data_IF_949735569170
#
_entry.id   IF_949735569170
#
_cell.length_a   1.000
_cell.length_b   1.000
_cell.length_c   1.000
_cell.angle_alpha   90.00
_cell.angle_beta   90.00
_cell.angle_gamma   90.00
#
_symmetry.space_group_name_H-M   'P 1'
#
loop_
_entity.id
_entity.type
_entity.pdbx_description
1 polymer ?
#
# COMPACT_ATOMS: atom_id res chain seq x y z
N UNK A 1 19.81 -20.71 -12.83
CA UNK A 1 20.91 -19.66 -13.57
C UNK A 1 20.34 -19.54 -14.52
N UNK A 2 20.27 -18.39 -15.39
CA UNK A 2 20.44 -17.68 -16.29
C UNK A 2 21.32 -17.23 -17.11
N UNK A 3 21.60 -17.64 -17.84
CA UNK A 3 23.23 -17.89 -18.84
C UNK A 3 22.60 -18.26 -20.58
N UNK A 4 21.81 -17.12 -20.92
CA UNK A 4 21.61 -17.32 -22.44
C UNK A 4 22.37 -16.22 -23.68
N UNK A 5 23.83 -15.99 -23.45
CA UNK A 5 24.59 -14.99 -23.99
C UNK A 5 25.53 -15.88 -25.16
N UNK A 6 25.55 -15.93 -26.22
CA UNK A 6 26.48 -15.87 -27.14
C UNK A 6 27.82 -15.46 -26.94
N UNK A 7 27.73 -14.68 -26.22
CA UNK A 7 29.79 -13.77 -26.25
C UNK A 7 29.72 -14.09 -24.46
N UNK A 8 31.07 -13.79 -24.00
CA UNK A 8 31.31 -13.14 -22.51
C UNK A 8 30.62 -12.48 -21.99
N UNK A 9 30.29 -12.53 -20.89
CA UNK A 9 29.52 -12.05 -19.82
C UNK A 9 30.74 -10.79 -18.73
N UNK A 10 30.14 -9.24 -18.44
CA UNK A 10 30.87 -8.95 -17.74
C UNK A 10 30.85 -8.72 -15.67
N UNK A 11 29.28 -9.24 -15.93
CA UNK A 11 29.09 -9.65 -14.34
C UNK A 11 27.60 -10.51 -14.22
N UNK A 12 28.11 -10.73 -12.71
CA UNK A 12 27.07 -11.60 -11.94
C UNK A 12 25.84 -11.07 -11.78
N UNK A 13 24.13 -10.94 -12.16
CA UNK A 13 23.34 -10.08 -11.22
C UNK A 13 22.55 -11.40 -10.17
N UNK A 14 22.40 -11.31 -9.44
CA UNK A 14 21.72 -11.35 -8.32
C UNK A 14 20.66 -11.61 -7.56
N UNK A 15 19.46 -11.71 -8.50
CA UNK A 15 17.94 -11.65 -8.27
C UNK A 15 17.55 -12.30 -6.87
N UNK A 16 16.80 -11.59 -6.26
CA UNK A 16 16.70 -12.19 -4.33
C UNK A 16 15.21 -11.93 -4.51
N UNK A 17 14.25 -11.21 -5.68
CA UNK A 17 12.99 -10.80 -4.86
C UNK A 17 11.93 -11.56 -5.23
N UNK A 18 11.14 -12.27 -4.45
CA UNK A 18 9.78 -13.24 -5.06
C UNK A 18 8.73 -12.73 -5.09
N UNK A 19 7.52 -13.26 -4.77
CA UNK A 19 6.32 -13.06 -5.02
C UNK A 19 5.53 -12.49 -3.43
N UNK A 20 4.92 -11.49 -3.89
CA UNK A 20 4.11 -11.33 -2.35
C UNK A 20 5.18 -10.32 -1.79
N UNK A 21 6.34 -10.05 -2.24
CA UNK A 21 7.27 -9.15 -1.60
C UNK A 21 8.16 -10.16 -0.30
N UNK A 22 7.95 -11.78 -0.61
CA UNK A 22 9.30 -12.73 -0.32
C UNK A 22 10.28 -12.40 -1.02
N UNK A 23 11.14 -12.60 0.07
CA UNK A 23 12.62 -12.58 -0.18
C UNK A 23 13.33 -13.58 0.34
N UNK A 24 14.27 -14.35 -0.52
CA UNK A 24 15.34 -15.23 -0.41
C UNK A 24 15.73 -15.03 0.90
N UNK A 25 16.49 -16.19 1.32
CA UNK A 25 17.68 -16.47 2.66
C UNK A 25 18.87 -14.87 2.40
N UNK A 26 18.91 -14.47 3.13
CA UNK A 26 19.78 -13.41 3.25
C UNK A 26 21.27 -14.13 3.34
N UNK A 27 21.23 -15.41 4.15
CA UNK A 27 22.31 -16.19 4.16
C UNK A 27 22.83 -16.50 2.62
N UNK A 28 22.56 -17.03 2.26
CA UNK A 28 22.36 -18.14 0.55
C UNK A 28 22.72 -16.53 -0.12
N UNK A 29 21.88 -15.07 0.15
CA UNK A 29 22.33 -14.10 -1.20
C UNK A 29 23.51 -13.71 -0.80
N UNK A 30 24.19 -13.63 0.63
CA UNK A 30 25.53 -13.60 0.81
C UNK A 30 26.32 -14.46 0.46
N UNK A 31 26.57 -15.86 0.95
CA UNK A 31 27.28 -16.72 0.32
C UNK A 31 27.50 -16.92 -1.24
N UNK A 32 26.55 -16.54 -2.57
CA UNK A 32 26.53 -15.96 -3.69
C UNK A 32 27.47 -15.14 -3.75
N UNK A 33 27.00 -13.61 -3.43
CA UNK A 33 28.07 -12.80 -3.31
C UNK A 33 29.12 -12.75 -3.08
N UNK A 34 29.94 -13.46 -1.68
CA UNK A 34 31.10 -13.35 -1.27
C UNK A 34 31.78 -14.49 -2.29
N UNK A 35 31.21 -15.79 -2.86
CA UNK A 35 32.03 -16.41 -3.61
C UNK A 35 32.40 -15.79 -5.20
N UNK A 36 31.56 -15.36 -6.14
CA UNK A 36 31.07 -14.52 -6.70
C UNK A 36 32.23 -13.14 -7.40
N UNK A 37 31.91 -12.33 -6.28
CA UNK A 37 32.80 -11.52 -6.11
C UNK A 37 34.08 -11.72 -5.13
N UNK A 38 34.41 -12.20 -4.54
CA UNK A 38 35.51 -13.05 -3.37
C UNK A 38 36.31 -13.69 -3.62
N UNK A 39 35.74 -15.12 -4.62
CA UNK A 39 36.65 -16.21 -4.52
C UNK A 39 36.73 -16.11 -6.16
N UNK A 40 35.53 -15.69 -6.90
CA UNK A 40 36.08 -15.84 -8.41
C UNK A 40 36.53 -14.71 -9.37
N UNK A 41 36.56 -13.37 -8.55
CA UNK A 41 36.84 -12.24 -8.60
C UNK A 41 35.91 -11.36 -9.94
N UNK A 42 34.48 -12.28 -10.09
CA UNK A 42 33.91 -11.48 -10.69
C UNK A 42 32.45 -10.42 -10.47
N UNK A 43 32.56 -9.47 -11.10
CA UNK A 43 32.00 -8.03 -10.35
C UNK A 43 30.20 -9.09 -10.17
N UNK A 44 29.69 -9.29 -8.57
CA UNK A 44 28.57 -9.13 -8.57
C UNK A 44 27.73 -7.92 -8.37
N UNK A 45 26.51 -7.84 -8.95
CA UNK A 45 25.38 -6.91 -8.84
C UNK A 45 24.49 -7.37 -8.09
N UNK A 46 23.56 -6.00 -7.44
CA UNK A 46 22.16 -6.63 -7.09
C UNK A 46 21.27 -6.75 -8.79
N UNK A 47 20.26 -7.55 -8.84
CA UNK A 47 18.98 -7.27 -9.44
C UNK A 47 19.10 -5.63 -10.53
N UNK A 48 19.07 -5.95 -11.87
CA UNK A 48 19.28 -4.66 -12.49
C UNK A 48 20.27 -3.30 -11.97
N UNK A 49 20.97 -3.69 -11.31
CA UNK A 49 21.74 -2.46 -11.01
C UNK A 49 23.21 -2.66 -11.69
N UNK A 50 23.54 -1.60 -12.39
CA UNK A 50 24.76 -1.52 -13.16
C UNK A 50 25.35 0.01 -12.09
N UNK A 51 26.84 -0.46 -12.43
CA UNK A 51 27.65 0.82 -11.92
C UNK A 51 27.45 1.08 -10.92
N UNK A 52 27.27 0.81 -9.50
CA UNK A 52 26.48 1.02 -7.98
C UNK A 52 27.89 1.62 -7.41
N UNK A 53 28.34 3.04 -7.88
CA UNK A 53 28.84 3.70 -6.53
C UNK A 53 28.38 4.11 -5.66
N UNK A 54 29.30 3.58 -4.02
CA UNK A 54 28.99 3.53 -2.90
C UNK A 54 28.27 4.90 -2.14
N UNK A 55 28.02 6.03 -2.70
CA UNK A 55 27.20 7.06 -2.37
C UNK A 55 25.90 7.02 -1.92
N UNK A 56 25.65 8.11 -1.12
CA UNK A 56 24.44 7.97 -0.36
C UNK A 56 23.23 8.08 -1.17
N UNK A 57 23.10 8.76 -2.55
CA UNK A 57 21.88 8.26 -3.64
C UNK A 57 22.17 7.38 -4.00
N UNK A 58 23.18 6.72 -4.14
CA UNK A 58 22.62 5.47 -4.44
C UNK A 58 22.10 4.62 -4.11
N UNK A 59 22.56 4.50 -2.66
CA UNK A 59 22.12 3.18 -1.68
C UNK A 59 20.50 3.56 -1.87
N UNK A 60 20.52 5.04 -1.47
CA UNK A 60 19.17 5.13 -1.08
C UNK A 60 17.81 5.02 -2.20
N UNK A 61 18.09 4.83 -4.04
CA UNK A 61 18.06 4.28 -5.04
C UNK A 61 17.53 3.17 -5.21
N UNK A 62 18.90 2.10 -4.48
CA UNK A 62 18.94 0.96 -4.60
C UNK A 62 17.15 0.59 -3.32
N UNK A 63 17.37 0.88 -2.49
CA UNK A 63 16.66 0.93 -1.57
C UNK A 63 15.22 1.23 -1.65
N UNK A 64 14.98 2.03 -1.88
CA UNK A 64 13.59 2.88 -2.76
C UNK A 64 13.29 1.48 -4.11
N UNK A 65 13.96 1.46 -5.10
CA UNK A 65 14.00 0.37 -5.60
C UNK A 65 12.85 -1.30 -5.26
N UNK A 66 14.09 -1.82 -4.64
CA UNK A 66 13.44 -2.97 -3.89
C UNK A 66 12.33 -2.60 -3.32
N UNK A 67 11.78 -1.73 -2.68
CA UNK A 67 10.46 -1.64 -1.78
C UNK A 67 9.25 -1.62 -2.64
N UNK A 68 10.03 -0.85 -4.02
CA UNK A 68 8.93 -0.60 -4.89
C UNK A 68 8.93 -2.05 -5.51
N UNK A 69 9.99 -2.97 -5.78
CA UNK A 69 9.89 -4.50 -6.62
C UNK A 69 8.95 -5.22 -5.31
N UNK A 70 9.36 -5.36 -4.13
CA UNK A 70 8.71 -5.77 -3.11
C UNK A 70 7.41 -5.58 -2.63
N UNK A 71 6.87 -3.91 -2.55
CA UNK A 71 5.74 -3.80 -2.70
C UNK A 71 5.04 -4.25 -3.84
N UNK A 72 5.47 -4.07 -5.08
CA UNK A 72 4.60 -4.81 -6.28
C UNK A 72 4.23 -6.23 -6.30
N UNK A 73 5.21 -6.95 -5.48
CA UNK A 73 5.17 -8.64 -5.16
C UNK A 73 5.24 -8.93 -6.29
N UNK A 74 6.05 -8.77 -7.57
CA UNK A 74 6.18 -9.38 -9.07
C UNK A 74 7.29 -10.11 -8.70
N UNK A 75 7.26 -11.54 -9.25
CA UNK A 75 8.29 -12.48 -9.36
C UNK A 75 9.29 -12.01 -10.53
N UNK A 76 10.70 -11.45 -10.02
CA UNK A 76 11.69 -11.53 -10.34
C UNK A 76 12.51 -11.91 -11.07
N UNK A 77 12.76 -13.69 -10.75
CA UNK A 77 12.69 -14.49 -11.85
C UNK A 77 12.76 -15.89 -11.37
N UNK A 78 12.87 -17.41 -11.84
CA UNK A 78 12.81 -18.37 -11.42
C UNK A 78 12.93 -18.89 -10.18
N UNK A 79 13.12 -18.54 -9.30
CA UNK A 79 13.68 -18.71 -7.87
C UNK A 79 12.31 -18.42 -6.95
N UNK A 80 11.44 -17.35 -7.67
CA UNK A 80 10.04 -16.93 -7.31
C UNK A 80 9.43 -17.99 -7.27
N UNK A 81 9.57 -18.52 -7.53
CA UNK A 81 8.38 -20.21 -7.61
C UNK A 81 8.63 -21.51 -6.53
N UNK A 82 9.87 -21.40 -5.76
CA UNK A 82 10.61 -21.90 -5.22
C UNK A 82 10.12 -21.17 -3.79
N UNK A 83 9.98 -20.34 -3.46
CA UNK A 83 10.11 -19.60 -2.17
C UNK A 83 9.15 -19.75 -1.35
N UNK A 84 7.79 -19.88 -2.09
CA UNK A 84 6.65 -19.74 -1.00
C UNK A 84 6.57 -21.49 -0.84
N UNK A 85 7.03 -22.00 -1.34
CA UNK A 85 7.25 -23.69 -0.57
C UNK A 85 8.51 -23.99 0.10
N UNK A 86 8.87 -22.76 1.06
CA UNK A 86 9.96 -22.79 1.73
C UNK A 86 11.25 -23.09 1.42
N UNK A 87 11.72 -22.96 0.03
CA UNK A 87 12.54 -23.51 -0.58
C UNK A 87 13.59 -22.43 -0.88
N UNK A 88 15.08 -22.34 -0.20
CA UNK A 88 15.40 -20.71 -0.27
C UNK A 88 15.95 -20.98 -1.48
N UNK A 89 16.16 -19.82 -2.58
CA UNK A 89 16.43 -19.86 -3.91
C UNK A 89 16.87 -18.23 -4.19
N UNK A 90 17.85 -18.15 -5.07
CA UNK A 90 18.25 -16.83 -5.57
C UNK A 90 18.63 -17.36 -6.86
N UNK A 91 18.53 -16.41 -8.37
CA UNK A 91 18.79 -16.62 -9.56
C UNK A 91 19.63 -15.54 -9.58
N UNK A 92 21.10 -16.88 -10.27
CA UNK A 92 22.08 -15.97 -10.84
C UNK A 92 22.11 -15.35 -12.73
N UNK A 93 22.01 -14.22 -12.80
CA UNK A 93 22.29 -13.94 -14.31
C UNK A 93 23.30 -13.64 -14.57
N UNK A 94 23.93 -14.28 -15.95
CA UNK A 94 24.99 -13.38 -16.85
C UNK A 94 24.09 -12.23 -17.12
N UNK A 95 25.05 -10.96 -17.20
CA UNK A 95 24.79 -9.69 -17.81
C UNK A 95 26.08 -9.00 -18.19
N UNK A 96 26.12 -8.25 -19.47
CA UNK A 96 27.23 -7.85 -20.02
C UNK A 96 27.63 -8.16 -21.02
N UNK A 97 28.62 -7.19 -21.53
CA UNK A 97 29.53 -7.64 -22.60
C UNK A 97 31.35 -7.38 -21.86
N UNK A 98 31.53 -8.98 -21.72
CA UNK A 98 33.16 -8.24 -20.72
C UNK A 98 34.03 -9.91 -21.14
N UNK A 99 34.56 -10.58 -20.29
CA UNK A 99 35.71 -11.50 -20.53
C UNK A 99 35.55 -12.87 -20.06
N UNK A 100 34.58 -12.31 -19.05
CA UNK A 100 34.02 -13.91 -18.23
C UNK A 100 33.40 -14.88 -19.18
N UNK A 101 33.77 -16.02 -18.85
CA UNK A 101 32.70 -17.25 -19.58
C UNK A 101 31.91 -17.75 -19.14
N UNK A 102 31.60 -18.92 -19.25
CA UNK A 102 30.44 -20.28 -19.26
C UNK A 102 31.45 -21.11 -18.06
N UNK A 103 32.34 -21.33 -18.23
CA UNK A 103 33.69 -21.90 -17.23
C UNK A 103 33.38 -21.16 -15.98
N UNK A 104 33.17 -19.58 -15.75
CA UNK A 104 33.41 -19.19 -14.58
C UNK A 104 32.36 -18.85 -14.07
N UNK A 105 31.43 -18.69 -14.48
CA UNK A 105 29.80 -19.19 -14.29
C UNK A 105 29.79 -20.65 -13.48
N UNK A 106 30.09 -21.38 -14.24
CA UNK A 106 29.93 -23.11 -13.48
C UNK A 106 30.56 -22.82 -12.63
N UNK A 107 31.81 -22.86 -12.50
CA UNK A 107 32.65 -23.30 -10.82
C UNK A 107 32.28 -22.07 -10.03
N UNK A 108 31.55 -20.82 -10.00
CA UNK A 108 31.03 -20.05 -9.05
C UNK A 108 29.99 -20.97 -8.82
N UNK A 109 28.99 -21.78 -9.41
CA UNK A 109 27.73 -22.29 -9.39
C UNK A 109 28.32 -23.49 -8.26
N UNK A 110 29.35 -24.04 -8.55
CA UNK A 110 30.13 -25.44 -8.33
C UNK A 110 30.55 -24.77 -6.78
N UNK A 111 31.07 -23.80 -6.82
CA UNK A 111 31.52 -22.89 -5.45
C UNK A 111 30.67 -22.97 -4.41
N UNK A 112 29.28 -22.44 -4.86
CA UNK A 112 28.33 -22.11 -4.08
C UNK A 112 27.85 -23.66 -3.52
N UNK A 113 27.55 -24.38 -4.51
CA UNK A 113 27.17 -25.79 -3.71
C UNK A 113 28.13 -26.54 -2.69
N UNK A 114 29.71 -26.28 -3.18
CA UNK A 114 30.57 -26.87 -2.40
C UNK A 114 30.67 -26.36 -0.88
N UNK A 115 30.39 -25.12 -0.81
CA UNK A 115 30.03 -24.11 0.07
C UNK A 115 28.75 -24.67 0.74
N UNK A 116 27.70 -24.65 0.83
CA UNK A 116 26.01 -25.12 0.98
C UNK A 116 26.30 -26.81 1.59
N UNK A 117 27.11 -27.17 0.85
CA UNK A 117 27.74 -28.93 1.48
C UNK A 117 28.30 -28.92 2.12
N UNK A 118 29.09 -27.90 2.93
CA UNK A 118 29.83 -27.81 4.08
C UNK A 118 29.41 -26.82 5.02
N UNK A 119 28.20 -26.49 5.13
CA UNK A 119 27.55 -26.24 6.37
C UNK A 119 27.20 -26.99 7.23
N UNK A 120 27.67 -27.21 8.21
CA UNK A 120 27.13 -28.03 9.90
C UNK A 120 26.45 -27.69 10.48
N UNK A 121 25.55 -26.60 9.62
CA UNK A 121 24.00 -25.96 10.78
C UNK A 121 23.40 -25.68 9.78
N UNK A 122 22.39 -25.91 9.66
CA UNK A 122 21.19 -25.19 8.20
C UNK A 122 21.46 -23.70 8.56
N UNK A 123 21.30 -22.92 7.67
CA UNK A 123 21.18 -21.60 7.45
C UNK A 123 20.12 -21.17 8.64
N UNK A 124 20.58 -20.17 9.35
CA UNK A 124 20.20 -19.65 10.31
C UNK A 124 18.73 -18.80 10.18
N UNK A 125 17.50 -19.07 10.75
CA UNK A 125 16.37 -18.88 10.91
C UNK A 125 15.99 -17.53 10.56
N UNK A 126 16.24 -16.59 9.92
CA UNK A 126 15.51 -15.42 10.31
C UNK A 126 15.56 -14.13 9.41
N UNK A 127 16.85 -14.14 8.29
CA UNK A 127 16.94 -13.89 7.39
C UNK A 127 15.94 -13.65 6.07
N UNK A 128 15.09 -13.07 6.24
CA UNK A 128 14.14 -12.96 5.40
C UNK A 128 13.35 -11.34 5.00
N UNK A 129 13.74 -10.99 6.38
CA UNK A 129 13.21 -9.65 6.50
C UNK A 129 14.56 -8.61 6.25
N UNK A 130 14.78 -8.11 5.36
CA UNK A 130 15.42 -7.20 4.87
C UNK A 130 15.39 -5.93 3.90
N UNK A 131 15.82 -4.88 3.94
CA UNK A 131 15.89 -4.24 2.60
C UNK A 131 17.74 -4.05 2.13
N UNK A 132 17.90 -4.25 0.83
CA UNK A 132 19.54 -4.01 0.26
C UNK A 132 19.77 -2.64 -0.13
N UNK A 133 20.74 -2.23 0.35
CA UNK A 133 21.13 -1.15 0.09
C UNK A 133 22.30 -0.94 -1.23
N UNK A 134 22.56 -2.26 -0.92
CA UNK A 134 24.43 -2.61 -1.91
C UNK A 134 24.31 -4.12 -1.62
N UNK A 135 25.25 -4.51 -2.90
CA UNK A 135 25.92 -6.05 -2.62
C UNK A 135 25.95 -6.68 -1.50
N UNK A 136 26.73 -5.92 -0.78
CA UNK A 136 26.74 -6.02 1.21
C UNK A 136 26.71 -5.51 1.96
N UNK A 137 25.64 -4.50 1.31
CA UNK A 137 25.02 -3.66 3.05
C UNK A 137 23.42 -3.94 2.98
N UNK A 138 22.61 -4.29 3.73
CA UNK A 138 21.80 -4.36 4.13
C UNK A 138 20.90 -3.97 5.55
N UNK A 139 19.55 -3.69 5.27
CA UNK A 139 18.53 -2.99 6.94
C UNK A 139 18.08 -3.98 7.07
N UNK A 140 17.98 -4.72 8.57
CA UNK A 140 17.00 -5.23 8.71
C UNK A 140 15.88 -4.91 9.19
N UNK A 141 15.01 -5.75 9.23
CA UNK A 141 13.73 -5.60 9.73
C UNK A 141 12.87 -4.35 10.85
N UNK A 142 14.12 -4.63 12.45
CA UNK A 142 14.42 -4.18 13.44
C UNK A 142 14.42 -2.46 13.34
N UNK A 143 15.03 -2.37 12.19
CA UNK A 143 15.10 -1.00 11.84
C UNK A 143 14.05 -0.18 10.81
N UNK A 144 13.68 -0.89 10.17
CA UNK A 144 13.26 -0.24 9.37
C UNK A 144 10.96 -0.58 9.95
N UNK A 145 10.83 -1.30 10.07
CA UNK A 145 9.35 -1.89 10.39
C UNK A 145 8.87 -0.95 11.44
N UNK A 146 9.51 -0.26 12.42
CA UNK A 146 8.94 1.22 13.13
C UNK A 146 8.20 1.93 12.42
N UNK A 147 9.09 2.40 11.06
CA UNK A 147 8.30 3.39 10.52
C UNK A 147 6.87 3.19 9.99
N UNK A 148 6.69 1.88 9.33
CA UNK A 148 5.38 1.49 8.85
C UNK A 148 4.63 1.28 10.26
N UNK A 149 4.62 0.34 10.96
CA UNK A 149 4.27 0.92 12.35
C UNK A 149 3.41 2.15 13.02
N UNK A 150 4.49 3.40 12.70
CA UNK A 150 4.17 4.85 13.00
C UNK A 150 3.06 4.77 12.44
N UNK A 151 2.96 4.89 10.81
CA UNK A 151 2.46 5.06 9.90
C UNK A 151 0.57 4.51 9.90
N UNK A 152 0.60 3.32 10.50
CA UNK A 152 -0.61 2.42 10.80
C UNK A 152 -0.93 2.65 11.84
N UNK A 153 -0.15 3.19 13.25
CA UNK A 153 -1.00 3.57 14.34
C UNK A 153 -1.46 5.09 14.03
N UNK A 154 -0.88 5.82 13.24
CA UNK A 154 -1.58 7.52 13.01
C UNK A 154 -3.35 7.00 12.50
N UNK A 155 -3.36 6.35 11.84
CA UNK A 155 -5.14 5.65 11.46
C UNK A 155 -5.14 5.13 12.40
N UNK A 156 -5.05 4.66 13.66
CA UNK A 156 -5.71 4.08 14.39
C UNK A 156 -5.87 5.52 15.65
N UNK A 157 -5.39 5.77 15.51
CA UNK A 157 -4.91 6.75 16.48
C UNK A 157 -6.17 7.96 16.30
N UNK A 158 -6.01 7.99 14.95
CA UNK A 158 -6.99 9.05 14.45
C UNK A 158 -8.50 8.47 14.42
N UNK A 159 -8.83 7.32 14.48
CA UNK A 159 -9.69 6.23 13.87
C UNK A 159 -10.34 6.29 15.83
N UNK A 160 -9.48 5.96 17.03
CA UNK A 160 -10.01 6.35 18.40
C UNK A 160 -10.34 7.34 18.93
N UNK A 161 -9.47 8.78 18.13
CA UNK A 161 -10.38 10.06 18.37
C UNK A 161 -11.20 10.79 17.91
N UNK A 162 -11.73 10.13 16.75
CA UNK A 162 -13.31 10.13 16.42
C UNK A 162 -14.01 9.49 16.79
N UNK A 163 -13.85 8.08 17.50
CA UNK A 163 -14.63 7.33 18.14
C UNK A 163 -14.81 8.32 19.21
N UNK A 164 -13.76 8.68 20.33
CA UNK A 164 -14.33 9.28 21.45
C UNK A 164 -15.11 10.94 21.35
N UNK A 165 -14.78 11.42 19.97
CA UNK A 165 -15.42 12.91 19.45
C UNK A 165 -16.81 12.48 19.09
N UNK A 166 -17.29 11.04 18.57
CA UNK A 166 -18.42 10.66 18.18
C UNK A 166 -19.90 10.84 19.55
N UNK A 167 -18.76 9.99 20.53
CA UNK A 167 -19.71 10.09 22.01
C UNK A 167 -20.04 11.38 22.62
N UNK A 168 -19.50 12.31 22.30
CA UNK A 168 -19.12 13.82 23.18
C UNK A 168 -20.48 14.65 22.12
N UNK A 169 -21.31 15.07 23.43
CA UNK A 169 -22.51 16.11 22.97
C UNK A 169 -22.06 17.78 22.13
N UNK A 170 -22.56 17.44 21.01
CA UNK A 170 -21.83 18.99 20.98
C UNK A 170 -23.12 19.86 20.88
N UNK A 171 -22.28 20.97 21.93
CA UNK A 171 -23.04 21.89 22.34
C UNK A 171 -23.11 23.03 21.25
N UNK A 172 -23.65 22.71 20.06
CA UNK A 172 -23.43 23.59 18.39
C UNK A 172 -24.32 24.99 18.73
N UNK A 173 -25.15 25.38 20.15
CA UNK A 173 -26.06 26.16 19.76
C UNK A 173 -25.46 27.63 21.03
N UNK A 174 -23.92 27.66 21.57
CA UNK A 174 -23.49 28.31 22.75
C UNK A 174 -22.39 29.65 22.08
N UNK A 175 -21.66 28.88 21.43
CA UNK A 175 -20.62 29.91 20.94
C UNK A 175 -21.20 30.83 20.14
N UNK A 176 -22.30 30.78 19.40
CA UNK A 176 -22.97 31.54 18.39
C UNK A 176 -23.51 32.80 19.00
N UNK A 177 -24.28 32.14 20.64
CA UNK A 177 -25.11 33.17 21.50
C UNK A 177 -23.56 33.86 22.37
N UNK A 178 -22.75 33.47 22.53
CA UNK A 178 -21.54 34.10 23.57
C UNK A 178 -20.99 35.02 22.20
N UNK A 179 -20.95 35.37 21.04
CA UNK A 179 -20.48 36.53 20.21
C UNK A 179 -21.56 37.69 20.00
N UNK A 180 -22.81 36.70 19.73
CA UNK A 180 -23.77 37.66 19.60
C UNK A 180 -24.35 38.46 21.14
N UNK A 181 -24.04 38.29 22.34
CA UNK A 181 -24.63 38.94 23.37
C UNK A 181 -23.34 39.71 24.30
N UNK A 182 -22.37 40.66 23.49
CA UNK A 182 -21.32 41.23 24.16
C UNK A 182 -21.75 42.78 24.34
N UNK A 183 -23.47 42.90 24.97
CA UNK A 183 -23.85 44.35 24.91
C UNK A 183 -24.68 44.37 26.44
N UNK A 184 -24.67 43.58 27.51
CA UNK A 184 -25.47 43.03 28.79
C UNK A 184 -24.41 42.38 29.61
N UNK A 185 -24.58 42.99 31.08
CA UNK A 185 -23.92 42.60 32.10
C UNK A 185 -24.70 41.75 32.72
N UNK A 186 -24.34 40.31 32.29
CA UNK A 186 -25.07 39.19 32.60
C UNK A 186 -24.89 38.24 33.86
N UNK A 187 -25.29 38.59 35.26
CA UNK A 187 -25.37 37.97 36.12
C UNK A 187 -24.08 36.57 35.84
N UNK A 188 -23.35 36.15 36.85
CA UNK A 188 -22.84 34.76 36.80
C UNK A 188 -23.68 33.51 36.42
N UNK A 189 -23.36 33.53 35.41
CA UNK A 189 -23.86 31.66 35.21
C UNK A 189 -22.49 31.50 35.64
N UNK A 190 -22.78 30.18 36.86
CA UNK A 190 -22.36 29.05 37.14
C UNK A 190 -21.20 28.63 36.31
N UNK A 191 -20.25 28.45 36.11
CA UNK A 191 -19.28 27.80 35.52
C UNK A 191 -20.30 26.03 35.70
N UNK A 192 -20.31 25.79 34.57
CA UNK A 192 -21.04 24.19 34.35
C UNK A 192 -19.30 22.53 34.96
N UNK A 193 -19.00 23.33 35.59
CA UNK A 193 -17.80 22.27 36.09
C UNK A 193 -18.21 21.26 37.10
N UNK A 194 -17.96 20.14 36.92
CA UNK A 194 -17.64 18.97 37.91
C UNK A 194 -16.80 18.66 38.54
N UNK A 195 -16.58 18.44 39.69
CA UNK A 195 -15.48 18.22 40.40
C UNK A 195 -15.56 16.53 40.72
N UNK A 196 -14.61 15.99 40.20
CA UNK A 196 -14.92 14.41 39.98
C UNK A 196 -13.68 14.18 41.01
N UNK A 197 -13.55 13.22 42.26
CA UNK A 197 -12.95 12.33 42.59
C UNK A 197 -12.35 11.30 42.39
N UNK A 198 -11.79 11.06 41.90
CA UNK A 198 -10.83 9.80 41.56
C UNK A 198 -9.53 9.66 42.31
N UNK A 199 -9.57 8.03 42.66
CA UNK A 199 -8.11 8.20 43.39
C UNK A 199 -7.36 8.93 44.54
N UNK A 200 -8.20 9.80 44.96
CA UNK A 200 -8.08 10.85 46.14
C UNK A 200 -7.23 12.44 45.38
N UNK A 201 -7.28 12.13 43.98
CA UNK A 201 -7.24 13.46 43.38
C UNK A 201 -8.57 14.20 42.94
N UNK A 202 -8.64 15.60 43.21
CA UNK A 202 -9.29 16.21 42.60
C UNK A 202 -9.33 16.75 41.09
N UNK A 203 -10.04 16.15 39.94
CA UNK A 203 -10.39 16.27 38.70
C UNK A 203 -11.16 17.77 38.32
N UNK A 204 -11.28 19.01 37.87
CA UNK A 204 -11.57 19.52 37.40
C UNK A 204 -12.17 19.36 35.71
N UNK A 205 -13.72 18.94 36.29
CA UNK A 205 -14.00 18.77 34.43
C UNK A 205 -15.43 19.33 34.07
N UNK A 206 -15.02 19.78 32.89
CA UNK A 206 -16.53 20.75 32.52
C UNK A 206 -17.46 19.56 32.04
N UNK A 207 -18.61 19.86 32.75
CA UNK A 207 -19.84 18.66 32.88
C UNK A 207 -19.95 18.63 31.29
N UNK A 208 -19.89 18.91 30.26
CA UNK A 208 -20.47 19.10 28.99
C UNK A 208 -19.87 17.48 28.10
N UNK A 209 -18.69 17.26 29.20
CA UNK A 209 -17.19 16.37 28.65
C UNK A 209 -17.85 15.07 29.46
N UNK A 210 -19.15 15.18 30.04
CA UNK A 210 -19.12 13.80 30.76
C UNK A 210 -20.61 13.11 30.39
N UNK A 211 -21.10 14.11 29.43
CA UNK A 211 -22.68 13.28 28.73
C UNK A 211 -22.18 12.59 27.87
N UNK A 212 -22.47 11.38 27.84
CA UNK A 212 -21.64 10.36 26.91
C UNK A 212 -23.08 10.04 25.95
N UNK A 213 -23.36 10.77 24.34
CA UNK A 213 -24.42 10.29 23.63
C UNK A 213 -24.61 8.91 23.02
N UNK A 214 -25.53 8.36 23.01
CA UNK A 214 -25.51 7.00 22.49
C UNK A 214 -25.17 7.21 20.90
N UNK A 215 -24.33 6.19 20.41
CA UNK A 215 -23.79 6.28 19.03
C UNK A 215 -24.84 5.17 18.51
N UNK A 216 -25.34 5.86 17.20
CA UNK A 216 -25.87 4.73 16.10
C UNK A 216 -25.18 4.08 14.77
N UNK A 217 -24.49 2.74 15.20
CA UNK A 217 -23.75 1.90 14.80
C UNK A 217 -24.13 1.66 13.32
N UNK A 218 -25.56 0.93 12.99
CA UNK A 218 -26.08 0.53 11.95
C UNK A 218 -25.53 1.01 10.86
N UNK A 219 -25.76 2.39 10.46
CA UNK A 219 -25.47 2.70 8.93
C UNK A 219 -23.83 3.13 8.70
N UNK A 220 -22.90 3.65 9.60
CA UNK A 220 -21.81 3.81 9.28
C UNK A 220 -21.37 2.29 9.28
N UNK A 221 -20.98 1.26 10.01
CA UNK A 221 -20.86 -0.23 10.23
C UNK A 221 -21.57 -0.94 8.46
N UNK A 222 -22.68 -0.47 8.15
CA UNK A 222 -22.92 -0.88 6.63
C UNK A 222 -22.70 -0.34 5.51
N UNK A 223 -22.20 1.06 5.58
CA UNK A 223 -21.80 1.58 4.76
C UNK A 223 -20.45 1.09 4.64
N UNK A 224 -19.47 0.73 5.91
CA UNK A 224 -18.18 0.59 5.54
C UNK A 224 -17.84 -0.71 4.95
N UNK A 225 -18.57 -2.08 5.15
CA UNK A 225 -19.08 -3.24 5.06
C UNK A 225 -19.05 -3.47 3.46
N UNK A 226 -20.14 -2.42 2.99
CA UNK A 226 -20.57 -2.73 1.55
C UNK A 226 -19.30 -1.87 0.88
N UNK A 227 -18.48 -0.67 1.08
CA UNK A 227 -17.38 -0.37 0.25
C UNK A 227 -16.16 -1.67 0.38
N UNK A 228 -16.09 -2.39 1.39
CA UNK A 228 -14.95 -3.52 0.90
C UNK A 228 -15.73 -4.63 0.42
N UNK A 229 -17.37 -4.82 0.07
CA UNK A 229 -17.03 -5.78 -0.73
C UNK A 229 -17.51 -5.26 -1.98
N UNK A 230 -17.35 -3.72 -2.05
CA UNK A 230 -17.58 -3.24 -3.47
C UNK A 230 -16.49 -3.32 -4.09
N UNK A 231 -14.97 -3.21 -3.56
CA UNK A 231 -13.63 -3.12 -3.89
C UNK A 231 -13.56 -4.95 -4.28
N UNK A 232 -14.59 -5.83 -4.60
CA UNK A 232 -14.28 -7.25 -4.85
C UNK A 232 -14.43 -6.69 -6.65
N UNK A 233 -15.63 -5.95 -6.81
CA UNK A 233 -16.08 -5.66 -8.15
C UNK A 233 -14.17 -5.33 -8.95
N UNK A 234 -13.66 -4.66 -9.13
CA UNK A 234 -12.25 -4.47 -9.61
C UNK A 234 -11.21 -5.43 -10.01
N UNK A 235 -11.30 -6.06 -8.52
CA UNK A 235 -10.45 -7.01 -8.32
C UNK A 235 -11.02 -8.26 -9.25
N UNK A 236 -12.01 -8.54 -9.11
CA UNK A 236 -12.52 -9.76 -10.00
C UNK A 236 -12.79 -9.13 -12.03
N UNK A 237 -13.10 -8.44 -11.81
CA UNK A 237 -13.53 -7.63 -13.51
C UNK A 237 -11.70 -7.44 -13.62
N UNK A 238 -10.90 -6.85 -13.00
CA UNK A 238 -9.84 -6.83 -13.88
C UNK A 238 -8.71 -8.53 -14.35
N UNK A 239 -8.68 -8.92 -13.23
CA UNK A 239 -8.24 -10.74 -13.04
C UNK A 239 -8.84 -10.88 -14.37
N UNK A 240 -10.13 -10.94 -14.47
CA UNK A 240 -10.85 -11.92 -15.40
C UNK A 240 -10.79 -11.51 -16.80
N UNK A 241 -10.98 -10.02 -16.76
CA UNK A 241 -10.92 -9.78 -18.54
C UNK A 241 -9.29 -10.06 -19.15
N UNK A 242 -8.38 -10.10 -18.61
CA UNK A 242 -7.36 -10.65 -18.97
C UNK A 242 -7.25 -12.03 -18.82
N UNK A 243 -7.74 -13.42 -18.19
CA UNK A 243 -8.10 -14.50 -18.42
C UNK A 243 -8.86 -14.91 -19.98
N UNK A 244 -9.79 -14.24 -20.45
CA UNK A 244 -10.33 -14.34 -22.04
C UNK A 244 -9.23 -13.88 -23.02
N UNK A 245 -8.18 -12.95 -22.50
CA UNK A 245 -7.10 -12.19 -23.52
C UNK A 245 -6.12 -13.39 -23.54
N UNK A 246 -5.53 -14.62 -22.75
CA UNK A 246 -4.83 -15.43 -23.14
C UNK A 246 -5.21 -16.34 -24.53
N UNK A 247 -5.10 -15.64 -25.37
CA UNK A 247 -4.85 -16.44 -27.02
C UNK A 247 -3.77 -17.74 -27.25
N UNK A 248 -4.23 -18.63 -28.21
CA UNK A 248 -3.18 -19.57 -28.27
C UNK A 248 -2.01 -19.04 -29.57
N UNK A 249 -1.33 -19.51 -29.23
CA UNK A 249 0.10 -19.15 -29.97
C UNK A 249 0.39 -18.29 -31.34
N UNK A 250 -1.40 -18.21 -32.21
CA UNK A 250 -1.30 -17.36 -33.40
C UNK A 250 -2.35 -16.76 -33.47
N UNK A 251 -2.64 -15.62 -32.54
CA UNK A 251 -4.19 -15.22 -32.31
C UNK A 251 -4.10 -14.02 -33.60
N UNK A 252 -5.46 -13.84 -34.47
CA UNK A 252 -5.92 -13.41 -35.37
C UNK A 252 -5.45 -11.83 -35.53
N UNK A 253 -5.30 -10.89 -36.00
CA UNK A 253 -4.67 -9.33 -35.78
C UNK A 253 -5.82 -8.48 -35.14
N UNK A 254 -7.12 -8.88 -35.83
CA UNK A 254 -8.87 -8.45 -35.06
C UNK A 254 -8.82 -9.20 -33.39
N UNK A 255 -8.36 -10.18 -33.49
CA UNK A 255 -8.58 -10.62 -31.90
C UNK A 255 -7.95 -9.66 -30.73
N UNK A 256 -6.68 -9.24 -31.58
CA UNK A 256 -6.31 -8.48 -30.09
C UNK A 256 -6.59 -7.13 -30.66
N UNK A 257 -6.57 -6.28 -31.69
CA UNK A 257 -7.76 -5.17 -31.83
C UNK A 257 -9.10 -5.06 -31.03
N UNK A 258 -9.39 -6.15 -30.37
CA UNK A 258 -10.61 -6.01 -29.68
C UNK A 258 -10.55 -6.54 -28.64
N UNK A 259 -9.40 -6.71 -28.27
CA UNK A 259 -8.83 -7.57 -26.90
C UNK A 259 -8.52 -5.76 -26.71
N UNK A 260 -7.49 -4.80 -27.09
CA UNK A 260 -7.26 -3.75 -26.76
C UNK A 260 -8.09 -2.70 -26.37
N UNK A 261 -9.59 -3.01 -27.23
CA UNK A 261 -10.21 -2.10 -27.35
C UNK A 261 -11.55 -2.47 -25.56
N UNK A 262 -11.59 -3.33 -25.63
CA UNK A 262 -12.44 -3.86 -24.57
C UNK A 262 -11.42 -3.45 -23.10
N UNK A 263 -10.58 -3.70 -22.96
CA UNK A 263 -9.84 -3.23 -21.58
C UNK A 263 -9.38 -1.93 -21.80
N UNK A 264 -9.00 -1.14 -23.16
CA UNK A 264 -9.29 0.25 -22.94
C UNK A 264 -10.56 0.70 -22.43
N UNK A 265 -11.88 0.68 -22.91
CA UNK A 265 -13.54 0.52 -22.34
C UNK A 265 -13.41 0.52 -21.09
N UNK A 266 -13.37 -0.23 -20.45
CA UNK A 266 -12.84 -1.26 -19.10
C UNK A 266 -12.25 0.05 -18.49
N UNK A 267 -11.12 0.23 -18.61
CA UNK A 267 -10.92 1.47 -17.70
C UNK A 267 -11.15 2.69 -17.75
N UNK A 268 -11.58 3.20 -19.35
CA UNK A 268 -12.45 4.42 -19.23
C UNK A 268 -13.79 4.63 -18.32
N UNK A 269 -14.62 3.30 -17.81
CA UNK A 269 -15.63 3.38 -17.25
C UNK A 269 -15.28 3.68 -16.29
N UNK A 270 -14.18 2.54 -15.68
CA UNK A 270 -13.97 2.81 -14.28
C UNK A 270 -13.06 3.48 -13.81
N UNK A 271 -12.73 4.24 -14.33
CA UNK A 271 -11.97 6.02 -14.14
C UNK A 271 -12.86 6.51 -14.17
N UNK A 272 -14.09 6.23 -14.87
CA UNK A 272 -15.49 7.56 -14.56
C UNK A 272 -15.69 7.37 -13.84
N UNK A 273 -16.37 5.91 -13.09
CA UNK A 273 -16.65 5.73 -11.98
C UNK A 273 -16.37 5.98 -10.75
N UNK A 274 -14.81 6.37 -11.21
CA UNK A 274 -14.04 6.38 -9.45
C UNK A 274 -13.78 7.85 -9.24
N UNK A 275 -13.88 9.03 -10.20
CA UNK A 275 -14.41 10.25 -10.47
C UNK A 275 -15.76 10.14 -9.88
N UNK A 276 -16.56 10.06 -10.56
CA UNK A 276 -18.12 10.59 -10.30
C UNK A 276 -18.99 9.63 -9.37
N UNK A 277 -18.01 7.79 -9.11
CA UNK A 277 -18.80 7.75 -7.84
C UNK A 277 -18.83 7.65 -7.36
N UNK A 278 -18.27 8.26 -6.01
CA UNK A 278 -18.68 9.36 -4.49
C UNK A 278 -19.73 10.14 -4.52
N UNK A 279 -19.61 10.94 -5.71
CA UNK A 279 -21.21 12.01 -5.58
C UNK A 279 -22.64 10.57 -5.93
N UNK A 280 -22.48 9.75 -7.09
CA UNK A 280 -23.53 9.38 -7.24
C UNK A 280 -23.85 8.86 -5.77
N UNK A 281 -22.89 7.86 -5.16
CA UNK A 281 -23.28 7.14 -3.41
C UNK A 281 -23.39 8.34 -2.73
N UNK A 282 -23.07 9.92 -2.34
CA UNK A 282 -23.50 10.70 -2.00
C UNK A 282 -24.64 11.68 -1.67
N UNK A 283 -25.03 11.41 -2.84
CA UNK A 283 -26.68 11.72 -3.24
C UNK A 283 -27.71 11.20 -2.63
N UNK A 284 -27.72 9.81 -2.50
CA UNK A 284 -29.00 9.14 -1.96
C UNK A 284 -28.63 8.98 -0.35
N UNK A 285 -27.30 9.32 0.15
CA UNK A 285 -26.50 9.01 1.04
C UNK A 285 -27.27 10.53 2.21
N UNK A 286 -27.27 11.38 1.32
CA UNK A 286 -27.39 12.56 1.91
C UNK A 286 -29.06 13.06 1.64
N UNK A 287 -29.56 12.78 0.76
CA UNK A 287 -31.07 12.93 0.11
C UNK A 287 -32.28 12.07 1.12
N UNK A 288 -31.68 10.35 0.86
CA UNK A 288 -32.77 9.63 1.90
C UNK A 288 -32.19 9.00 3.63
N UNK A 289 -30.77 8.78 3.86
CA UNK A 289 -30.63 8.29 4.99
C UNK A 289 -30.27 9.78 5.87
N UNK A 290 -29.31 10.75 5.29
CA UNK A 290 -29.66 12.25 6.34
C UNK A 290 -28.87 12.14 7.19
N UNK A 291 -27.56 11.32 6.88
CA UNK A 291 -26.27 11.01 8.49
C UNK A 291 -26.29 12.05 9.23
N UNK A 292 -26.44 11.88 10.66
CA UNK A 292 -26.19 12.44 11.59
C UNK A 292 -24.03 13.14 11.54
N UNK A 293 -23.81 14.07 11.63
CA UNK A 293 -22.82 14.68 11.97
C UNK A 293 -21.68 13.11 12.42
N UNK A 294 -22.26 13.12 13.80
CA UNK A 294 -21.77 11.83 14.88
C UNK A 294 -21.96 10.40 13.47
N UNK A 295 -22.64 10.39 12.83
CA UNK A 295 -22.27 8.76 11.95
C UNK A 295 -21.13 9.11 10.47
N UNK A 296 -21.35 10.66 10.24
CA UNK A 296 -19.86 10.49 9.81
C UNK A 296 -18.60 10.52 10.52
N UNK A 297 -18.58 10.87 11.55
CA UNK A 297 -17.49 10.88 12.58
C UNK A 297 -17.01 9.07 12.81
N UNK A 298 -18.33 8.13 13.17
CA UNK A 298 -18.17 7.17 12.72
C UNK A 298 -17.63 6.00 11.55
N UNK A 299 -18.75 6.59 10.63
CA UNK A 299 -17.87 5.93 9.33
C UNK A 299 -16.49 6.45 8.93
N UNK A 300 -16.06 7.92 8.94
CA UNK A 300 -14.51 7.61 9.23
C UNK A 300 -13.96 6.92 9.93
N UNK A 301 -14.17 7.33 11.36
CA UNK A 301 -13.51 6.24 11.89
C UNK A 301 -13.31 4.72 11.82
N UNK A 302 -14.53 3.89 11.53
CA UNK A 302 -14.01 2.62 11.15
C UNK A 302 -13.60 2.37 10.06
N UNK A 303 -13.53 3.31 8.96
CA UNK A 303 -12.94 2.76 7.68
C UNK A 303 -11.12 3.12 8.04
N UNK A 304 -10.78 3.98 8.96
CA UNK A 304 -9.38 4.37 9.40
C UNK A 304 -9.16 3.32 10.29
N UNK A 305 -9.68 2.64 11.35
CA UNK A 305 -9.60 1.64 12.01
C UNK A 305 -9.07 -0.07 11.23
N UNK A 306 -10.36 -0.34 10.36
CA UNK A 306 -9.81 -1.05 9.44
C UNK A 306 -8.24 -1.07 8.31
N UNK A 307 -7.97 0.47 7.98
CA UNK A 307 -7.11 0.52 7.05
C UNK A 307 -5.92 0.60 7.75
N UNK A 308 -5.88 0.95 9.16
CA UNK A 308 -4.63 1.25 10.06
C UNK A 308 -4.03 -0.74 10.47
N UNK A 309 -5.36 -1.17 11.13
CA UNK A 309 -5.57 -2.71 11.80
C UNK A 309 -4.77 -3.40 10.41
N UNK A 310 -5.00 -3.54 9.39
CA UNK A 310 -4.39 -3.84 8.33
C UNK A 310 -3.02 -3.63 8.07
N UNK A 311 -3.22 -2.32 7.96
CA UNK A 311 -1.67 -1.95 7.37
C UNK A 311 -0.84 -2.45 8.25
N UNK A 312 -0.77 -2.43 9.74
CA UNK A 312 0.07 -2.73 11.06
C UNK A 312 0.25 -4.32 11.01
N UNK A 313 -1.08 -5.20 10.07
CA UNK A 313 -0.48 -6.51 10.14
C UNK A 313 -0.20 -6.78 8.71
N UNK A 314 0.01 -6.10 7.84
CA UNK A 314 0.50 -6.46 6.58
C UNK A 314 2.44 -5.77 6.83
N UNK A 315 2.53 -5.07 7.48
CA UNK A 315 3.71 -4.66 7.49
C UNK A 315 4.99 -5.48 8.05
N UNK A 316 4.12 -6.12 8.78
CA UNK A 316 5.19 -7.54 9.76
C UNK A 316 5.23 -8.79 8.18
N UNK A 317 4.33 -8.55 7.65
CA UNK A 317 4.27 -9.64 6.28
C UNK A 317 4.92 -8.86 4.60
N UNK A 318 4.94 -7.26 4.67
CA UNK A 318 4.97 -7.26 3.36
C UNK A 318 5.38 -5.26 3.51
N UNK A 319 6.65 -5.68 4.34
CA UNK A 319 6.73 -4.10 5.05
C UNK A 319 6.51 -2.85 3.92
N UNK A 320 6.98 -3.08 2.69
CA UNK A 320 7.28 -2.16 1.43
C UNK A 320 5.84 -1.68 1.08
N UNK A 321 4.61 -2.87 0.97
CA UNK A 321 3.71 -2.82 0.33
C UNK A 321 2.74 -1.67 1.75
N UNK A 322 2.58 -2.45 2.66
CA UNK A 322 2.26 -1.68 3.70
C UNK A 322 2.56 -0.28 4.05
N UNK A 323 3.95 0.38 4.25
CA UNK A 323 4.30 1.55 4.09
C UNK A 323 3.90 2.34 2.82
N UNK A 324 4.12 1.94 1.71
CA UNK A 324 3.80 2.58 0.58
C UNK A 324 2.35 2.87 0.44
N UNK A 325 0.98 1.66 0.64
CA UNK A 325 -0.14 1.71 0.98
C UNK A 325 -0.37 2.81 2.03
N UNK A 326 0.05 2.69 3.41
CA UNK A 326 -0.30 3.83 4.22
C UNK A 326 0.27 5.16 3.82
N UNK A 327 1.54 5.82 3.55
CA UNK A 327 1.96 7.06 2.71
C UNK A 327 0.76 7.59 2.07
N UNK A 328 0.36 6.94 0.51
CA UNK A 328 -0.65 7.66 -0.27
C UNK A 328 -1.86 7.73 0.34
N UNK A 329 -2.34 6.57 1.62
CA UNK A 329 -3.74 6.88 2.48
C UNK A 329 -3.54 7.69 3.57
N UNK A 330 -2.31 8.56 3.90
CA UNK A 330 -2.19 9.33 4.65
C UNK A 330 -3.06 10.62 4.64
N UNK A 331 -3.55 11.02 3.13
CA UNK A 331 -4.22 12.31 3.69
C UNK A 331 -6.09 11.96 4.04
N UNK A 332 -6.27 10.60 4.37
CA UNK A 332 -7.70 10.41 4.87
C UNK A 332 -7.83 10.61 5.68
N UNK A 333 -6.95 10.81 6.74
CA UNK A 333 -6.75 11.50 8.28
C UNK A 333 -7.25 13.04 8.25
N UNK A 334 -7.23 13.38 7.25
CA UNK A 334 -6.85 14.99 6.99
C UNK A 334 -8.32 15.73 6.60
N UNK A 335 -8.85 14.25 6.46
CA UNK A 335 -10.18 14.45 5.52
C UNK A 335 -11.43 15.43 6.68
N UNK A 336 -11.90 16.58 6.71
CA UNK A 336 -12.80 17.05 7.35
C UNK A 336 -14.25 16.56 7.48
N UNK A 337 -14.89 16.36 8.72
CA UNK A 337 -16.29 15.82 8.08
C UNK A 337 -17.48 16.70 7.47
N UNK A 338 -17.14 18.01 7.69
CA UNK A 338 -18.09 18.92 7.36
C UNK A 338 -17.52 20.34 6.94
N UNK A 339 -17.39 20.38 5.70
CA UNK A 339 -17.04 21.70 4.69
C UNK A 339 -18.19 22.63 5.07
N UNK A 340 -18.41 23.88 5.23
CA UNK A 340 -18.92 24.80 4.72
C UNK A 340 -18.84 25.53 3.54
N UNK A 341 -18.10 25.38 2.58
CA UNK A 341 -17.61 25.88 1.32
C UNK A 341 -17.77 24.94 0.34
N UNK A 342 -18.47 24.89 -0.49
CA UNK A 342 -18.83 23.52 -1.60
C UNK A 342 -17.55 23.50 -2.20
N UNK A 343 -16.87 24.94 -2.64
CA UNK A 343 -15.85 24.85 -3.59
C UNK A 343 -14.30 24.36 -2.99
N UNK A 344 -14.35 24.51 -1.71
CA UNK A 344 -13.39 23.80 -0.65
C UNK A 344 -13.44 22.13 -1.04
N UNK A 345 -14.51 21.84 -0.75
CA UNK A 345 -15.29 20.14 -1.18
C UNK A 345 -14.90 19.92 -2.01
N UNK A 346 -15.19 20.15 -3.43
CA UNK A 346 -14.79 19.88 -4.27
C UNK A 346 -13.01 19.68 -4.75
N UNK A 347 -12.73 21.04 -4.41
CA UNK A 347 -10.91 20.82 -4.30
C UNK A 347 -10.56 19.89 -3.57
N UNK A 348 -10.99 19.39 -2.30
CA UNK A 348 -10.49 18.58 -1.67
C UNK A 348 -10.73 17.06 -2.03
N UNK A 349 -12.38 16.73 -2.58
CA UNK A 349 -12.30 15.66 -3.63
C UNK A 349 -11.25 15.27 -4.59
N UNK A 350 -11.27 16.20 -5.61
CA UNK A 350 -10.62 16.12 -6.63
C UNK A 350 -8.93 15.97 -6.22
N UNK A 351 -8.49 16.54 -4.83
CA UNK A 351 -6.91 16.38 -4.41
C UNK A 351 -6.99 15.07 -4.13
N UNK A 352 -8.07 13.95 -3.25
CA UNK A 352 -8.33 12.90 -3.18
C UNK A 352 -8.00 12.04 -4.30
N UNK A 353 -8.82 12.32 -5.55
CA UNK A 353 -8.40 11.21 -6.74
C UNK A 353 -7.23 11.27 -6.92
N UNK A 354 -6.40 11.71 -6.60
CA UNK A 354 -4.38 11.68 -7.43
C UNK A 354 -4.40 11.33 -6.10
N UNK A 355 -4.29 10.48 -5.15
CA UNK A 355 -3.79 9.36 -4.21
C UNK A 355 -5.03 8.27 -4.42
N UNK A 356 -5.92 8.05 -5.16
CA UNK A 356 -6.21 7.18 -5.61
C UNK A 356 -5.52 5.83 -6.36
N UNK A 357 -6.24 4.61 -6.12
CA UNK A 357 -5.04 3.44 -6.86
C UNK A 357 -5.14 3.40 -8.24
N UNK A 358 -6.30 4.47 -8.37
CA UNK A 358 -6.53 4.28 -10.84
C UNK A 358 -5.44 5.51 -10.89
N UNK A 359 -5.05 6.71 -10.01
CA UNK A 359 -4.08 7.69 -10.21
C UNK A 359 -3.20 7.14 -10.06
N UNK A 360 -2.77 6.61 -9.33
CA UNK A 360 -1.31 5.63 -8.87
C UNK A 360 -1.13 4.81 -9.74
N UNK A 361 -2.08 3.73 -10.22
CA UNK A 361 -1.77 2.95 -11.65
C UNK A 361 -1.35 4.21 -13.07
N UNK A 362 -2.40 4.99 -12.94
CA UNK A 362 -1.81 5.88 -14.32
C UNK A 362 -0.15 6.81 -14.09
N UNK A 363 -0.03 7.04 -12.35
CA UNK A 363 1.31 7.89 -12.55
C UNK A 363 2.22 6.58 -12.96
N UNK A 364 2.10 5.27 -12.36
CA UNK A 364 2.92 4.46 -12.60
C UNK A 364 3.72 3.98 -14.39
N UNK A 365 2.07 4.04 -14.97
CA UNK A 365 2.25 4.06 -16.42
C UNK A 365 3.19 5.02 -17.48
N UNK A 366 3.22 6.43 -16.87
CA UNK A 366 4.14 7.14 -16.90
C UNK A 366 5.13 7.00 -16.88
N UNK A 367 5.51 7.07 -15.50
CA UNK A 367 7.11 6.87 -15.08
C UNK A 367 8.03 5.82 -15.59
N UNK A 368 7.07 4.48 -15.92
CA UNK A 368 8.06 3.58 -16.75
C UNK A 368 7.43 3.17 -18.09
N UNK A 369 6.81 4.06 -18.65
CA UNK A 369 6.72 4.28 -20.20
C UNK A 369 5.69 3.09 -20.59
N UNK A 370 5.46 2.69 -19.64
CA UNK A 370 4.37 1.47 -20.16
C UNK A 370 2.95 1.37 -20.06
N UNK A 371 2.41 1.33 -21.14
CA UNK A 371 0.66 1.48 -21.11
C UNK A 371 -0.06 0.73 -20.32
N UNK A 372 -0.80 1.31 -19.30
CA UNK A 372 -1.89 1.33 -18.48
C UNK A 372 -2.42 -0.30 -18.68
N UNK A 373 -2.46 -0.53 -19.89
CA UNK A 373 -2.98 -1.77 -20.52
C UNK A 373 -2.23 -3.18 -20.11
N UNK A 374 -0.64 -2.87 -20.33
CA UNK A 374 0.00 -3.50 -20.26
C UNK A 374 0.19 -3.98 -19.09
N UNK A 375 0.22 -3.36 -18.00
CA UNK A 375 0.17 -3.01 -16.45
C UNK A 375 -0.82 -4.26 -15.76
N UNK A 376 -1.75 -3.67 -16.29
CA UNK A 376 -2.90 -4.37 -15.91
C UNK A 376 -2.89 -5.88 -16.39
N UNK A 377 -2.74 -6.18 -17.63
CA UNK A 377 -2.19 -7.52 -18.20
C UNK A 377 -1.33 -8.37 -17.09
N UNK A 378 0.05 -7.16 -17.08
CA UNK A 378 0.85 -7.91 -15.96
C UNK A 378 0.66 -8.59 -14.84
N UNK A 379 0.09 -7.84 -13.76
CA UNK A 379 -0.79 -7.73 -12.94
C UNK A 379 -1.69 -8.53 -12.53
N UNK A 380 -3.16 -9.20 -13.81
CA UNK A 380 -3.78 -10.11 -13.63
C UNK A 380 -2.91 -11.30 -14.39
N UNK A 381 -2.01 -11.31 -14.79
CA UNK A 381 -1.15 -12.17 -15.08
C UNK A 381 -0.40 -13.04 -13.78
N UNK A 382 -0.02 -12.00 -12.67
CA UNK A 382 0.83 -11.89 -11.37
C UNK A 382 -0.46 -12.89 -10.30
N UNK A 383 -1.42 -12.88 -10.84
CA UNK A 383 -2.60 -12.57 -9.81
C UNK A 383 -2.39 -14.41 -10.14
N UNK A 384 -3.24 -14.87 -11.87
CA UNK A 384 -3.46 -16.62 -11.96
C UNK A 384 -2.38 -17.34 -11.75
N UNK A 385 -1.06 -16.55 -12.40
CA UNK A 385 0.10 -17.59 -12.53
C UNK A 385 0.97 -17.91 -11.16
N UNK A 386 1.00 -16.86 -10.65
CA UNK A 386 2.16 -16.76 -9.97
C UNK A 386 1.33 -16.22 -8.13
N UNK A 387 -0.01 -16.27 -8.08
CA UNK A 387 -0.61 -16.06 -6.94
C UNK A 387 0.08 -14.97 -6.29
N UNK A 388 -0.44 -13.47 -7.26
CA UNK A 388 0.06 -12.29 -6.79
C UNK A 388 -0.61 -11.45 -5.79
N UNK A 389 -1.15 -11.79 -4.66
CA UNK A 389 -2.33 -10.83 -3.26
C UNK A 389 -2.14 -9.25 -3.40
N UNK A 390 -1.03 -8.72 -3.99
CA UNK A 390 -0.81 -7.23 -4.04
C UNK A 390 -2.40 -6.78 -4.33
N UNK A 391 -3.20 -7.36 -5.50
CA UNK A 391 -4.41 -6.61 -5.50
C UNK A 391 -5.40 -6.34 -4.73
N UNK A 392 -5.35 -7.70 -3.43
CA UNK A 392 -6.04 -7.70 -2.53
C UNK A 392 -6.00 -6.16 -1.90
N UNK A 393 -4.67 -5.74 -1.57
CA UNK A 393 -4.49 -4.96 -0.60
C UNK A 393 -5.28 -3.37 -1.11
N UNK A 394 -4.90 -3.35 -2.96
CA UNK A 394 -4.96 -2.42 -3.44
C UNK A 394 -6.71 -2.13 -3.59
N UNK A 395 -7.56 -3.08 -3.96
CA UNK A 395 -8.87 -3.28 -4.14
C UNK A 395 -9.80 -3.37 -2.78
N UNK A 396 -9.40 -4.47 -2.19
CA UNK A 396 -10.19 -4.56 -1.28
C UNK A 396 -9.76 -3.41 0.32
N UNK A 397 -8.51 -2.72 0.36
CA UNK A 397 -8.40 -2.00 1.46
C UNK A 397 -7.71 -0.83 1.39
N UNK A 398 -6.98 -0.40 0.18
CA UNK A 398 -6.73 0.75 0.04
C UNK A 398 -8.22 1.74 -0.84
N UNK A 399 -8.56 0.40 -1.80
CA UNK A 399 -9.35 1.42 -2.57
C UNK A 399 -11.14 1.75 -1.51
N UNK A 400 -11.59 0.98 -1.11
CA UNK A 400 -12.52 1.23 0.05
C UNK A 400 -12.35 2.35 0.84
N UNK A 401 -11.31 2.56 1.83
CA UNK A 401 -10.61 3.57 2.52
C UNK A 401 -10.71 4.73 1.60
N UNK A 402 -10.43 5.13 0.35
CA UNK A 402 -10.08 5.95 -0.45
C UNK A 402 -12.04 6.35 -0.70
N UNK A 403 -12.52 5.41 -1.07
CA UNK A 403 -13.89 5.88 -1.31
C UNK A 403 -15.00 6.07 -0.13
N UNK A 404 -14.55 5.66 1.12
CA UNK A 404 -15.50 6.37 2.02
C UNK A 404 -15.19 7.43 2.37
N UNK A 405 -13.50 8.11 2.28
CA UNK A 405 -13.14 9.63 2.12
C UNK A 405 -13.65 10.56 1.21
N UNK A 406 -13.77 10.00 -0.03
CA UNK A 406 -13.97 10.97 -1.53
C UNK A 406 -15.98 10.93 -0.80
N UNK A 407 -16.35 9.73 -0.30
CA UNK A 407 -17.82 10.21 -0.16
C UNK A 407 -18.25 10.84 0.76
N UNK A 408 -17.26 11.39 1.89
CA UNK A 408 -17.71 12.33 3.07
C UNK A 408 -17.44 13.46 2.57
N UNK A 409 -16.45 13.37 1.07
CA UNK A 409 -15.90 14.90 1.05
C UNK A 409 -17.52 15.66 0.14
N UNK A 410 -17.80 14.60 -0.87
CA UNK A 410 -18.56 14.53 -1.54
C UNK A 410 -19.84 14.62 -1.24
N UNK A 411 -20.53 14.32 0.01
CA UNK A 411 -21.60 14.71 0.90
C UNK A 411 -21.68 16.13 1.48
N UNK A 412 -20.89 16.67 1.57
CA UNK A 412 -20.13 18.04 1.90
C UNK A 412 -20.65 19.01 0.57
N UNK A 413 -20.60 18.60 -0.67
CA UNK A 413 -20.94 19.69 -2.46
C UNK A 413 -22.31 19.07 -2.28
N UNK A 414 -22.87 18.01 -2.44
CA UNK A 414 -24.55 17.27 -2.36
C UNK A 414 -25.40 18.29 -1.57
N UNK A 415 -25.08 17.75 -0.62
CA UNK A 415 -25.92 18.73 0.88
C UNK A 415 -25.30 20.07 1.37
#
# INVERSE_FOLDING_TARGET
MDYALDHPFESVHVLYDGINGQLSNLDLFNTAVSITSGQMGMAACLQRMWKHDDSHTERLQTMLRGMVSQGLGHASGPHSSFIPYHIDAITLQAVGSGWQDEIAMGRSVESIFRSLNNLLEHFHQSFFFYLLMQVNRFVSIGTYLPSAMLVAVNFTITAIALWVQSGRERTAGNLSAMVASTTTPVRSEQAKVELIKYDGMLAVVPKDALVVVERHLSLPLTLVVVAHFLGAIPLYVFNHISEQVRLPPCPKPISILIRVQTITTTMIIFSLLNLLGPYVFAIPLTRYFTPSEQQYLLLKSFSLLVLGMFLSALATLNFSLAFLTGLLSAPFTFIPIRLQSRAVALGGSLLLNLVSPFAVLFACSIYWKVPVQDLLIEAAFGWNVWGMRTQVVVWCVWWPAWLVGTVIMAASVVG
#
